data_IF_596076163111
#
_entry.id   IF_596076163111
#
_cell.length_a   1.000
_cell.length_b   1.000
_cell.length_c   1.000
_cell.angle_alpha   90.00
_cell.angle_beta   90.00
_cell.angle_gamma   90.00
#
_symmetry.space_group_name_H-M   'P 1'
#
loop_
_entity.id
_entity.type
_entity.pdbx_description
1 polymer ?
#
# COMPACT_ATOMS: atom_id res chain seq x y z
N UNK A 1 7.84 -10.82 22.75
CA UNK A 1 6.05 -10.71 23.22
C UNK A 1 5.42 -9.55 23.50
N UNK A 2 4.81 -8.51 23.13
CA UNK A 2 4.48 -7.77 23.28
C UNK A 2 2.76 -8.12 24.21
N UNK A 3 3.02 -7.94 25.52
CA UNK A 3 2.04 -8.03 26.13
C UNK A 3 0.57 -7.34 25.30
N UNK A 4 -0.37 -8.00 24.87
CA UNK A 4 -1.80 -7.53 25.08
C UNK A 4 -2.37 -7.40 25.83
N UNK A 5 -3.07 -5.97 26.13
CA UNK A 5 -4.13 -5.86 27.20
C UNK A 5 -5.01 -6.11 27.46
N UNK A 6 -5.11 -6.35 28.80
CA UNK A 6 -6.32 -7.76 29.31
C UNK A 6 -7.46 -7.31 29.61
N UNK A 7 -7.84 -6.27 29.35
CA UNK A 7 -9.35 -5.67 29.12
C UNK A 7 -10.12 -6.03 27.77
N UNK A 8 -11.40 -6.90 27.94
CA UNK A 8 -12.19 -7.52 26.73
C UNK A 8 -13.01 -6.83 26.78
N UNK A 9 -13.50 -5.62 27.12
CA UNK A 9 -14.68 -4.89 26.74
C UNK A 9 -15.05 -4.13 25.91
N UNK A 10 -13.66 -3.63 24.88
CA UNK A 10 -13.36 -3.10 23.65
C UNK A 10 -13.22 -3.29 22.51
N UNK A 11 -13.35 -4.39 22.17
CA UNK A 11 -12.82 -5.14 21.11
C UNK A 11 -14.09 -4.08 19.70
N UNK A 12 -15.04 -3.94 20.46
CA UNK A 12 -16.15 -3.59 19.14
C UNK A 12 -16.11 -2.43 18.58
N UNK A 13 -14.69 -1.66 18.06
CA UNK A 13 -14.36 -0.76 17.47
C UNK A 13 -12.75 -0.61 16.85
N UNK A 14 -12.68 -1.74 16.83
CA UNK A 14 -11.34 -2.69 15.91
C UNK A 14 -12.26 -2.38 14.50
N UNK A 15 -11.63 -1.34 13.76
CA UNK A 15 -11.89 -1.54 12.59
C UNK A 15 -10.64 -1.68 11.41
N UNK A 16 -10.70 -2.54 10.59
CA UNK A 16 -9.71 -3.67 10.18
C UNK A 16 -9.15 -2.25 9.66
N UNK A 17 -8.02 -1.81 9.70
CA UNK A 17 -7.57 -0.58 9.92
C UNK A 17 -6.95 -0.59 8.53
N UNK A 18 -6.89 -1.25 7.39
CA UNK A 18 -6.07 -1.85 6.47
C UNK A 18 -7.00 -2.60 5.30
N UNK A 19 -7.46 -2.05 4.17
CA UNK A 19 -7.85 -3.71 3.33
C UNK A 19 -6.92 -4.02 2.68
N UNK A 20 -7.06 -5.09 2.88
CA UNK A 20 -5.87 -6.04 2.21
C UNK A 20 -6.62 -6.90 0.88
N UNK A 21 -6.11 -6.38 -0.52
CA UNK A 21 -6.89 -7.29 -1.86
C UNK A 21 -6.16 -7.77 -2.28
N UNK A 22 -6.65 -8.89 -3.02
CA UNK A 22 -5.75 -10.08 -3.83
C UNK A 22 -5.63 -8.95 -5.32
N UNK A 23 -4.45 -9.52 -5.82
CA UNK A 23 -3.73 -8.86 -6.83
C UNK A 23 -4.56 -8.61 -8.28
N UNK A 24 -5.10 -9.35 -8.13
CA UNK A 24 -6.52 -9.37 -9.56
C UNK A 24 -7.42 -8.18 -9.83
N UNK A 25 -7.55 -7.44 -8.29
CA UNK A 25 -8.25 -6.34 -8.13
C UNK A 25 -7.26 -5.12 -8.83
N UNK A 26 -6.23 -5.13 -8.63
CA UNK A 26 -5.65 -3.83 -8.92
C UNK A 26 -4.62 -4.10 -10.43
N UNK A 27 -4.36 -2.97 -10.88
CA UNK A 27 -3.99 -2.89 -12.35
C UNK A 27 -2.06 -2.36 -12.20
N UNK A 28 -1.46 -3.19 -12.78
CA UNK A 28 0.08 -2.71 -12.71
C UNK A 28 0.49 -1.44 -13.44
N UNK A 29 1.16 -0.75 -12.90
CA UNK A 29 1.69 0.64 -13.64
C UNK A 29 2.96 1.41 -12.89
N UNK A 30 3.46 2.03 -14.07
CA UNK A 30 4.79 2.85 -13.55
C UNK A 30 3.82 4.71 -12.84
N UNK A 31 4.03 5.27 -12.15
CA UNK A 31 4.20 6.45 -11.93
C UNK A 31 5.05 7.70 -11.79
N UNK A 32 4.75 8.19 -12.68
CA UNK A 32 5.54 9.80 -12.37
C UNK A 32 5.42 10.40 -11.21
N UNK A 33 6.32 10.99 -9.49
CA UNK A 33 5.68 11.39 -9.03
C UNK A 33 6.81 13.27 -8.90
N UNK A 34 6.15 14.45 -9.16
CA UNK A 34 7.13 15.36 -8.89
C UNK A 34 8.75 15.56 -8.59
N UNK A 35 8.72 14.85 -7.10
CA UNK A 35 10.18 14.73 -6.86
C UNK A 35 10.68 13.49 -7.33
N UNK A 36 10.57 12.79 -8.13
CA UNK A 36 10.83 11.32 -8.31
C UNK A 36 11.38 11.42 -9.61
N UNK A 37 12.88 11.90 -9.98
CA UNK A 37 13.24 11.38 -11.41
C UNK A 37 13.27 10.43 -12.45
N UNK A 38 12.71 9.05 -11.52
CA UNK A 38 12.19 7.92 -12.41
C UNK A 38 11.17 7.67 -12.22
N UNK A 39 10.49 7.16 -12.92
CA UNK A 39 8.71 6.05 -12.83
C UNK A 39 9.08 5.31 -11.57
N UNK A 40 8.21 5.28 -10.98
CA UNK A 40 8.06 4.52 -9.43
C UNK A 40 7.31 3.19 -10.13
N UNK A 41 7.23 2.13 -9.45
CA UNK A 41 5.99 0.98 -9.47
C UNK A 41 5.07 1.27 -8.74
N UNK A 42 3.57 0.86 -9.36
CA UNK A 42 2.48 1.48 -8.60
C UNK A 42 1.89 0.40 -8.75
N UNK A 43 0.23 0.49 -8.43
CA UNK A 43 -0.89 0.01 -8.65
C UNK A 43 -1.86 1.03 -8.73
N UNK A 44 -3.12 1.29 -10.09
CA UNK A 44 -4.36 1.69 -10.15
C UNK A 44 -5.50 0.71 -9.57
N UNK A 45 -6.20 1.64 -8.64
CA UNK A 45 -7.31 0.96 -7.85
C UNK A 45 -8.28 2.19 -7.44
N UNK A 46 -9.28 1.65 -7.82
CA UNK A 46 -10.61 2.66 -7.81
C UNK A 46 -10.60 4.38 -8.76
N UNK A 47 -9.75 4.57 -9.34
CA UNK A 47 -9.62 5.77 -9.95
C UNK A 47 -8.37 6.31 -9.51
N UNK A 48 -7.27 5.89 -8.15
CA UNK A 48 -6.10 5.75 -8.21
C UNK A 48 -5.02 5.64 -8.03
N UNK A 49 -4.29 6.34 -7.78
CA UNK A 49 -2.61 5.39 -7.87
C UNK A 49 -1.98 5.53 -6.79
N UNK A 50 -1.52 4.57 -6.47
CA UNK A 50 -0.84 3.57 -5.27
C UNK A 50 0.73 3.40 -5.49
N UNK A 51 1.24 4.21 -4.85
CA UNK A 51 3.18 3.64 -4.85
C UNK A 51 3.89 3.26 -4.32
N UNK A 52 4.48 1.88 -4.76
CA UNK A 52 5.01 0.99 -4.03
C UNK A 52 5.62 1.80 -2.99
N UNK A 53 5.39 0.92 -1.77
CA UNK A 53 6.19 1.19 -0.64
C UNK A 53 7.32 0.04 -0.49
N UNK A 54 6.68 -0.98 0.07
CA UNK A 54 7.46 -2.14 0.97
C UNK A 54 6.76 -3.53 0.74
N UNK A 55 7.29 -4.28 0.78
CA UNK A 55 7.11 -5.81 0.67
C UNK A 55 7.19 -7.04 1.89
N UNK A 56 6.28 -7.61 2.45
CA UNK A 56 6.28 -7.98 4.26
C UNK A 56 6.02 -9.28 3.88
N UNK A 57 7.14 -10.07 4.46
CA UNK A 57 6.57 -11.34 4.63
C UNK A 57 5.59 -11.91 5.90
N UNK A 58 5.10 -11.08 6.85
CA UNK A 58 4.47 -11.26 7.77
C UNK A 58 2.93 -10.03 7.80
N UNK A 59 2.63 -10.98 7.73
CA UNK A 59 1.08 -9.97 7.76
C UNK A 59 0.97 -9.14 9.20
N UNK A 60 1.06 -9.28 10.43
CA UNK A 60 1.39 -8.66 11.75
C UNK A 60 1.74 -7.43 11.25
N UNK A 61 3.27 -7.56 10.90
CA UNK A 61 4.13 -6.55 10.74
C UNK A 61 3.50 -5.56 9.64
N UNK A 62 3.35 -6.01 8.39
CA UNK A 62 2.26 -5.58 7.24
C UNK A 62 1.57 -4.61 8.00
N UNK A 63 0.43 -5.40 8.66
CA UNK A 63 -0.67 -4.09 9.14
C UNK A 63 -0.35 -3.09 10.57
N UNK A 64 1.03 -3.72 11.15
CA UNK A 64 1.33 -2.55 12.08
C UNK A 64 1.88 -1.30 11.61
N UNK A 65 2.92 -1.83 10.60
CA UNK A 65 3.00 -1.05 9.44
C UNK A 65 2.25 -0.11 8.74
N UNK A 66 0.98 -0.49 8.74
CA UNK A 66 0.00 0.55 7.92
C UNK A 66 -0.82 1.07 8.45
N UNK A 67 -1.21 0.69 9.95
CA UNK A 67 -1.78 1.67 11.09
C UNK A 67 -0.83 2.54 11.58
N UNK A 68 0.44 2.22 11.07
CA UNK A 68 1.42 3.45 11.56
C UNK A 68 1.61 5.23 10.40
N UNK A 69 1.40 4.16 9.37
CA UNK A 69 1.25 5.36 8.21
C UNK A 69 0.18 5.92 7.90
N UNK A 70 -0.88 5.35 8.01
CA UNK A 70 -2.59 5.85 8.21
C UNK A 70 -2.95 6.60 9.32
N UNK A 71 -2.26 6.55 10.85
CA UNK A 71 -2.44 7.22 11.40
C UNK A 71 -1.37 8.78 11.47
N UNK A 72 -0.20 8.68 10.06
CA UNK A 72 0.04 9.82 10.19
C UNK A 72 -0.77 10.33 8.86
N UNK A 73 -1.74 10.22 8.71
CA UNK A 73 -2.60 10.72 7.32
C UNK A 73 -2.22 10.42 6.28
N UNK A 74 -1.60 8.96 6.05
CA UNK A 74 -1.25 8.20 4.47
C UNK A 74 -2.79 7.26 4.37
N UNK A 75 -3.00 7.63 3.35
CA UNK A 75 -4.28 6.94 2.39
C UNK A 75 -3.57 5.34 2.05
N UNK A 76 -3.63 4.10 2.55
CA UNK A 76 -2.63 2.76 2.52
C UNK A 76 -3.79 1.72 2.17
N UNK A 77 -3.02 1.17 1.04
CA UNK A 77 -3.72 -0.65 0.37
C UNK A 77 -2.83 -1.24 0.53
N UNK A 78 -2.97 -2.59 1.34
CA UNK A 78 -2.52 -3.57 1.09
C UNK A 78 -2.91 -4.91 0.13
N UNK A 79 -2.13 -5.42 -1.03
CA UNK A 79 -2.16 -6.24 -2.00
C UNK A 79 -1.24 -7.63 -1.63
N UNK A 80 -2.39 -9.12 -1.12
CA UNK A 80 -1.56 -10.35 -0.90
C UNK A 80 -1.21 -10.81 -2.43
N UNK A 81 0.11 -11.14 -2.18
CA UNK A 81 1.42 -12.49 -3.40
C UNK A 81 1.61 -13.24 -2.46
N UNK A 82 2.39 -14.50 -3.16
CA UNK A 82 2.19 -15.31 -2.71
C UNK A 82 3.14 -15.65 -1.56
N UNK A 83 4.02 -14.71 -1.10
CA UNK A 83 4.92 -15.06 0.04
C UNK A 83 4.27 -13.96 0.73
N UNK A 84 3.59 -13.43 0.77
CA UNK A 84 3.46 -12.17 2.01
C UNK A 84 2.69 -10.92 1.37
N UNK A 85 2.74 -9.92 2.15
CA UNK A 85 2.16 -8.44 1.24
C UNK A 85 2.90 -7.80 0.84
N UNK A 86 1.88 -6.61 0.04
CA UNK A 86 3.08 -5.32 -0.75
C UNK A 86 2.17 -4.31 0.18
N UNK A 87 3.10 -3.15 0.51
CA UNK A 87 1.81 -1.98 1.04
C UNK A 87 2.31 -1.13 0.32
N UNK A 88 0.81 0.13 -0.50
CA UNK A 88 0.85 1.03 -1.24
C UNK A 88 0.30 2.10 -0.40
N UNK A 89 1.49 3.22 -1.22
CA UNK A 89 0.55 4.48 -0.59
C UNK A 89 -0.29 5.50 -1.67
N UNK A 90 -1.37 5.96 -1.60
CA UNK A 90 -2.10 6.69 -2.46
C UNK A 90 -1.25 8.19 -2.85
N UNK A 91 -0.51 8.29 -3.93
CA UNK A 91 -0.13 9.76 -4.65
C UNK A 91 -1.00 10.49 -5.13
N UNK A 92 -1.68 11.66 -4.79
CA UNK A 92 -2.62 12.13 -5.44
C UNK A 92 -2.24 13.19 -7.21
N UNK A 93 -0.97 13.51 -6.64
CA UNK A 93 -0.09 14.22 -7.84
C UNK A 93 0.69 13.06 -8.78
N UNK A 94 0.47 11.76 -8.34
CA UNK A 94 0.44 10.72 -9.96
C UNK A 94 0.28 10.82 -10.65
N UNK A 95 1.18 10.72 -11.85
CA UNK A 95 0.54 10.54 -13.08
C UNK A 95 0.95 9.36 -13.72
N UNK A 96 0.57 8.30 -15.00
CA UNK A 96 1.07 7.61 -15.64
C UNK A 96 2.37 7.85 -16.11
N UNK A 97 3.82 6.59 -16.08
CA UNK A 97 4.75 7.32 -16.31
C UNK A 97 4.91 7.06 -17.97
N UNK A 98 5.04 8.14 -18.55
CA UNK A 98 5.62 7.61 -20.39
C UNK A 98 5.94 6.56 -20.82
N UNK A 99 5.74 5.57 -21.16
CA UNK A 99 6.68 4.52 -22.16
C UNK A 99 7.50 5.40 -22.15
N UNK A 100 9.12 4.96 -21.99
CA UNK A 100 9.82 6.42 -23.04
C UNK A 100 10.22 5.11 -24.39
N UNK A 101 9.67 5.66 -25.35
CA UNK A 101 9.72 5.04 -26.59
C UNK A 101 11.44 4.71 -26.96
N UNK A 102 11.68 3.89 -26.43
CA UNK A 102 13.93 3.20 -26.87
C UNK A 102 13.40 3.22 -28.33
N UNK A 103 13.53 3.21 -29.40
CA UNK A 103 13.82 3.71 -30.69
C UNK A 103 14.74 2.42 -31.02
N UNK A 104 14.62 1.65 -31.83
CA UNK A 104 16.29 0.50 -31.79
C UNK A 104 17.02 0.76 -32.33
#
# INVERSE_FOLDING_TARGET
MLEMPKDKSNYQNYVEPTPIFVQKLVERCHIALPDTPKPTSAIFYEGQFYAYVRFFSSVDVARQKAALMTARGNNVILTRVPRGLVMWVHEPEARLAQKSSTTP
#
